data_IF_513338497732
#
_entry.id   IF_513338497732
#
_cell.length_a   1.000
_cell.length_b   1.000
_cell.length_c   1.000
_cell.angle_alpha   90.00
_cell.angle_beta   90.00
_cell.angle_gamma   90.00
#
_symmetry.space_group_name_H-M   'P 1'
#
loop_
_entity.id
_entity.type
_entity.pdbx_description
1 polymer ?
#
# COMPACT_ATOMS: atom_id res chain seq x y z
N UNK A 1 9.26 2.71 13.15
CA UNK A 1 9.91 1.81 11.98
C UNK A 1 11.51 1.47 12.17
N UNK A 2 12.37 2.41 13.01
CA UNK A 2 13.12 2.02 13.21
C UNK A 2 14.20 1.15 14.39
N UNK A 3 12.78 1.06 15.50
CA UNK A 3 12.72 0.23 16.59
C UNK A 3 12.60 -1.36 16.01
N UNK A 4 11.69 -1.44 15.38
CA UNK A 4 11.37 -2.91 14.87
C UNK A 4 12.41 -3.63 13.67
N UNK A 5 13.13 -2.55 13.25
CA UNK A 5 13.50 -3.16 12.40
C UNK A 5 15.53 -3.44 13.26
N UNK A 6 15.51 -2.54 14.35
CA UNK A 6 16.67 -3.16 14.93
C UNK A 6 16.53 -4.39 15.48
N UNK A 7 15.15 -4.50 16.35
CA UNK A 7 15.33 -6.06 16.91
C UNK A 7 15.19 -7.00 15.66
N UNK A 8 14.51 -6.77 14.58
CA UNK A 8 14.68 -8.10 13.07
C UNK A 8 16.12 -8.11 12.95
N UNK A 9 17.11 -7.34 13.10
CA UNK A 9 18.38 -7.37 12.65
C UNK A 9 18.90 -8.11 14.08
N UNK A 10 18.80 -7.62 15.15
CA UNK A 10 18.89 -8.76 16.82
C UNK A 10 18.84 -10.68 16.44
N UNK A 11 17.38 -10.20 15.84
CA UNK A 11 16.78 -11.70 15.25
C UNK A 11 17.42 -12.32 14.63
N UNK A 12 18.88 -11.28 13.81
CA UNK A 12 19.52 -12.33 12.54
C UNK A 12 18.46 -12.74 11.49
N UNK A 13 17.01 -12.09 10.93
CA UNK A 13 16.77 -11.70 10.09
C UNK A 13 17.02 -10.81 9.07
N UNK A 14 18.10 -10.08 9.17
CA UNK A 14 18.22 -8.81 8.26
C UNK A 14 19.29 -9.32 7.18
N UNK A 15 19.65 -8.15 6.08
CA UNK A 15 20.27 -8.57 4.71
C UNK A 15 21.06 -7.53 4.60
N UNK A 16 22.34 -7.42 3.89
CA UNK A 16 22.75 -6.11 3.45
C UNK A 16 22.36 -5.51 2.21
N UNK A 17 20.98 -5.84 1.50
CA UNK A 17 20.33 -5.79 0.72
C UNK A 17 19.24 -4.74 1.23
N UNK A 18 18.50 -5.16 2.40
CA UNK A 18 17.57 -4.51 3.00
C UNK A 18 17.68 -3.06 3.93
N UNK A 19 19.66 -3.24 4.37
CA UNK A 19 20.38 -2.12 4.63
C UNK A 19 20.46 -1.26 3.71
N UNK A 20 20.85 -1.73 2.94
CA UNK A 20 20.90 -0.62 1.56
C UNK A 20 19.99 0.05 1.14
N UNK A 21 18.57 -0.64 1.05
CA UNK A 21 17.49 -0.16 1.07
C UNK A 21 17.13 1.41 1.98
N UNK A 22 17.24 0.01 3.48
CA UNK A 22 17.15 1.46 4.58
C UNK A 22 18.24 3.38 4.31
N UNK A 23 19.66 2.30 3.93
CA UNK A 23 20.46 3.51 3.62
C UNK A 23 20.23 4.79 2.64
N UNK A 24 19.41 4.43 1.50
CA UNK A 24 19.24 5.04 0.68
C UNK A 24 18.10 5.93 0.92
N UNK A 25 17.31 5.30 1.62
CA UNK A 25 15.44 6.00 2.19
C UNK A 25 16.26 7.17 3.24
N UNK A 26 17.14 6.69 4.00
CA UNK A 26 17.29 7.27 5.22
C UNK A 26 18.62 8.87 5.19
N UNK A 27 18.28 8.95 3.96
CA UNK A 27 19.60 9.68 3.46
C UNK A 27 18.79 11.41 3.95
N UNK A 28 20.00 12.52 4.21
CA UNK A 28 19.20 13.51 4.79
C UNK A 28 18.38 14.31 3.85
N UNK A 29 18.22 13.99 2.09
CA UNK A 29 17.57 14.66 1.26
C UNK A 29 16.02 14.07 1.56
N UNK A 30 16.16 12.57 2.52
CA UNK A 30 14.52 12.19 2.01
C UNK A 30 14.48 11.66 3.93
N UNK A 31 15.28 11.52 4.27
CA UNK A 31 15.01 11.33 5.90
C UNK A 31 13.95 10.58 6.50
N UNK A 32 13.58 9.86 5.22
CA UNK A 32 13.13 8.44 5.45
C UNK A 32 12.89 7.36 6.15
N UNK A 33 11.88 6.20 6.96
CA UNK A 33 12.32 5.35 7.78
C UNK A 33 11.73 4.33 7.55
N UNK A 34 12.41 3.28 7.33
CA UNK A 34 12.27 1.80 6.47
C UNK A 34 12.82 0.83 7.74
N UNK A 35 11.34 -0.33 7.32
CA UNK A 35 11.97 -1.80 7.88
C UNK A 35 11.86 -2.88 6.79
N UNK A 36 12.51 -3.91 7.11
CA UNK A 36 12.46 -4.92 6.48
C UNK A 36 10.31 -5.31 6.08
N UNK A 37 10.21 -6.40 5.45
CA UNK A 37 8.67 -6.73 5.88
C UNK A 37 8.85 -8.26 5.18
N UNK A 38 7.68 -9.75 5.94
CA UNK A 38 7.86 -10.89 5.49
C UNK A 38 8.69 -11.52 6.65
N UNK A 39 9.07 -12.50 5.99
CA UNK A 39 10.82 -13.21 7.11
C UNK A 39 11.68 -12.77 7.20
N UNK A 40 12.10 -11.91 6.13
CA UNK A 40 13.75 -11.31 6.11
C UNK A 40 14.59 -11.81 5.13
N UNK A 41 15.80 -11.69 5.20
CA UNK A 41 17.00 -12.81 4.67
C UNK A 41 17.17 -11.53 3.17
N UNK A 42 16.50 -10.59 2.71
CA UNK A 42 16.08 -10.16 1.33
C UNK A 42 14.87 -9.38 1.55
N UNK A 43 14.00 -9.98 0.06
CA UNK A 43 13.67 -9.60 -0.48
C UNK A 43 12.71 -8.21 -0.16
N UNK A 44 11.88 -8.14 0.49
CA UNK A 44 11.04 -6.25 0.37
C UNK A 44 11.64 -5.89 1.53
N UNK A 45 11.06 -4.45 1.38
CA UNK A 45 11.44 -3.39 2.46
C UNK A 45 9.97 -2.49 2.48
N UNK A 46 9.73 -1.90 3.09
CA UNK A 46 8.57 -0.90 3.07
C UNK A 46 9.48 0.26 4.25
N UNK A 47 9.03 2.11 3.44
CA UNK A 47 9.20 2.61 3.67
C UNK A 47 7.98 3.55 3.81
N UNK A 48 8.00 4.43 5.10
CA UNK A 48 7.03 5.42 5.36
C UNK A 48 6.77 6.60 4.91
N UNK A 49 5.66 7.05 4.28
CA UNK A 49 6.12 8.04 3.50
C UNK A 49 5.37 9.38 4.15
N UNK A 50 5.31 10.41 4.32
CA UNK A 50 4.12 11.55 5.04
C UNK A 50 3.87 11.97 3.80
N UNK A 51 2.48 12.53 4.27
CA UNK A 51 1.45 13.53 3.40
C UNK A 51 1.93 14.47 2.49
N UNK A 52 3.08 15.23 3.43
CA UNK A 52 3.78 16.45 3.03
C UNK A 52 5.04 16.30 1.88
N UNK A 53 5.26 14.95 2.31
CA UNK A 53 6.31 14.48 1.20
C UNK A 53 6.76 15.27 -0.45
N UNK A 54 7.89 16.04 -0.79
CA UNK A 54 7.61 16.85 -1.74
C UNK A 54 7.87 14.92 -2.60
N UNK A 55 6.78 15.74 -4.51
CA UNK A 55 7.21 14.81 -5.41
C UNK A 55 8.25 14.88 -6.07
N UNK A 56 8.97 15.75 -6.03
CA UNK A 56 10.76 16.08 -6.42
C UNK A 56 11.62 15.52 -5.62
N UNK A 57 11.43 14.90 -4.56
CA UNK A 57 11.62 13.78 -3.30
C UNK A 57 11.95 12.03 -3.35
N UNK A 58 10.24 12.29 -3.95
CA UNK A 58 9.68 11.01 -4.42
C UNK A 58 10.69 10.38 -5.74
N UNK A 59 10.26 11.37 -6.72
CA UNK A 59 11.04 10.82 -8.15
C UNK A 59 12.42 10.48 -8.00
N UNK A 60 13.33 11.61 -7.25
CA UNK A 60 14.29 11.08 -6.73
C UNK A 60 14.90 9.91 -6.00
N UNK A 61 14.09 9.54 -4.89
CA UNK A 61 13.88 8.69 -4.37
C UNK A 61 14.25 7.57 -5.33
N UNK A 62 12.63 7.08 -5.98
CA UNK A 62 12.55 6.19 -7.05
C UNK A 62 13.76 5.90 -7.85
N UNK A 63 13.94 6.79 -8.65
CA UNK A 63 15.57 7.05 -9.40
C UNK A 63 17.13 6.05 -8.50
N UNK A 64 16.87 7.04 -7.10
CA UNK A 64 18.29 5.98 -6.59
C UNK A 64 17.94 4.73 -6.15
N UNK A 65 16.27 4.36 -5.45
CA UNK A 65 16.64 3.06 -5.39
C UNK A 65 16.36 2.02 -7.06
N UNK A 66 15.78 2.68 -7.98
CA UNK A 66 16.54 1.58 -9.09
C UNK A 66 17.62 1.54 -9.62
N UNK A 67 18.59 2.81 -9.56
CA UNK A 67 19.96 2.53 -9.85
C UNK A 67 20.56 1.78 -9.03
N UNK A 68 20.13 1.73 -7.96
CA UNK A 68 20.61 0.73 -7.20
C UNK A 68 20.39 -1.11 -7.50
N UNK A 69 19.56 -0.98 -8.24
CA UNK A 69 18.66 -2.61 -8.76
C UNK A 69 17.74 -2.81 -8.26
N UNK A 70 17.04 -1.99 -7.33
CA UNK A 70 15.77 -2.53 -6.49
C UNK A 70 14.29 -1.86 -7.59
N UNK A 71 13.32 -2.52 -7.21
CA UNK A 71 12.35 -2.41 -7.83
C UNK A 71 11.00 -1.35 -6.50
N UNK A 72 10.57 -0.24 -6.86
CA UNK A 72 9.73 0.56 -6.20
C UNK A 72 8.65 0.91 -6.63
N UNK A 73 7.74 0.33 -5.26
CA UNK A 73 6.37 0.51 -5.70
C UNK A 73 5.54 1.82 -5.03
N UNK A 74 5.42 2.68 -5.16
CA UNK A 74 4.05 3.52 -4.06
C UNK A 74 2.70 3.09 -4.21
N UNK A 75 2.46 2.54 -2.91
CA UNK A 75 1.12 2.09 -2.52
C UNK A 75 1.00 2.74 -1.41
N UNK A 76 -0.33 2.59 -1.05
CA UNK A 76 -0.80 2.95 0.55
C UNK A 76 -1.50 1.81 1.28
N UNK A 77 -1.03 2.02 3.21
CA UNK A 77 -1.53 1.09 3.44
C UNK A 77 -2.85 0.82 3.77
N UNK A 78 -3.27 -0.20 4.39
CA UNK A 78 -4.61 -0.63 5.01
C UNK A 78 -6.08 -0.45 3.79
N UNK A 79 -5.88 -0.74 2.86
CA UNK A 79 -7.05 -0.44 2.01
C UNK A 79 -7.94 -1.17 2.52
N UNK A 80 -9.39 -1.13 1.59
CA UNK A 80 -10.52 -1.46 1.75
C UNK A 80 -10.99 -3.10 2.10
N UNK A 81 -10.05 -3.84 1.87
CA UNK A 81 -9.85 -5.28 1.63
C UNK A 81 -10.83 -5.71 0.41
N UNK A 82 -12.10 -6.15 0.14
CA UNK A 82 -12.33 -7.09 -0.69
C UNK A 82 -13.29 -5.93 -1.72
N UNK A 83 -13.38 -5.86 -2.68
CA UNK A 83 -14.45 -4.89 -3.64
C UNK A 83 -14.84 -5.57 -4.58
N UNK A 84 -16.04 -5.10 -5.48
CA UNK A 84 -16.63 -5.70 -6.55
C UNK A 84 -16.19 -4.38 -7.47
N UNK A 85 -15.71 -4.89 -8.67
CA UNK A 85 -15.88 -4.09 -9.80
C UNK A 85 -16.87 -4.02 -11.01
N UNK A 86 -17.65 -3.38 -11.22
CA UNK A 86 -18.14 -3.10 -12.33
C UNK A 86 -18.01 -2.41 -13.61
N UNK A 87 -17.58 -2.71 -14.50
CA UNK A 87 -16.88 -2.28 -15.44
C UNK A 87 -17.61 -1.30 -16.16
N UNK A 88 -18.87 -1.27 -16.58
CA UNK A 88 -19.98 -0.72 -17.02
C UNK A 88 -20.46 0.69 -16.55
N UNK A 89 -20.46 0.57 -15.28
CA UNK A 89 -20.98 2.06 -14.65
C UNK A 89 -20.47 3.09 -14.73
N UNK A 90 -21.12 4.09 -15.27
CA UNK A 90 -20.36 5.73 -15.24
C UNK A 90 -20.43 5.89 -13.71
N UNK A 91 -19.34 7.23 -13.36
CA UNK A 91 -18.79 7.65 -12.48
C UNK A 91 -18.92 7.36 -11.00
N UNK A 92 -18.51 6.34 -10.23
CA UNK A 92 -17.82 5.92 -9.43
C UNK A 92 -17.74 6.59 -8.03
N UNK A 93 -18.30 6.30 -7.03
CA UNK A 93 -18.23 6.75 -5.78
C UNK A 93 -16.87 7.11 -5.64
N UNK A 94 -16.40 8.01 -4.34
CA UNK A 94 -15.14 8.04 -4.12
C UNK A 94 -14.76 6.70 -3.70
N UNK A 95 -12.98 6.52 -3.84
CA UNK A 95 -12.34 5.70 -3.32
C UNK A 95 -12.51 4.97 -2.18
N UNK A 96 -11.91 3.73 -1.68
CA UNK A 96 -11.96 2.85 -0.72
C UNK A 96 -12.35 3.48 0.95
N UNK A 97 -11.46 4.90 0.90
CA UNK A 97 -11.36 5.15 2.17
C UNK A 97 -13.03 6.09 2.38
N UNK A 98 -14.02 6.43 1.10
CA UNK A 98 -14.93 6.93 1.38
C UNK A 98 -16.14 6.12 1.67
N UNK A 99 -16.29 4.55 1.64
CA UNK A 99 -17.19 3.93 1.71
C UNK A 99 -17.01 3.42 3.17
N UNK A 100 -18.67 3.88 3.35
CA UNK A 100 -19.11 3.70 4.63
C UNK A 100 -19.69 2.02 4.71
N UNK A 101 -19.62 1.34 6.33
CA UNK A 101 -20.20 0.19 6.95
C UNK A 101 -21.77 -0.33 6.55
N UNK A 102 -22.33 0.72 5.44
CA UNK A 102 -23.57 0.60 5.39
C UNK A 102 -23.90 -0.16 4.05
N UNK A 103 -22.67 0.15 3.64
CA UNK A 103 -22.58 -0.72 2.10
C UNK A 103 -22.17 -2.07 1.91
N UNK A 104 -21.61 -2.86 3.33
CA UNK A 104 -20.76 -3.73 3.54
C UNK A 104 -22.00 -4.68 3.96
N UNK A 105 -23.10 -3.77 4.61
CA UNK A 105 -24.40 -4.43 5.05
C UNK A 105 -25.57 -4.87 4.66
N UNK A 106 -25.68 -3.69 3.31
CA UNK A 106 -26.57 -3.87 2.38
C UNK A 106 -25.81 -5.17 1.60
N UNK A 107 -25.16 -5.31 0.80
CA UNK A 107 -24.40 -6.20 0.57
C UNK A 107 -24.41 -8.00 0.84
N UNK A 108 -23.94 -7.91 2.58
CA UNK A 108 -24.74 -9.48 3.09
C UNK A 108 -25.99 -9.57 3.13
N UNK A 109 -26.63 -8.73 2.71
CA UNK A 109 -28.22 -8.81 2.35
C UNK A 109 -29.06 -9.73 0.98
N UNK A 110 -27.96 -9.41 -0.19
CA UNK A 110 -28.35 -9.28 -1.48
C UNK A 110 -27.97 -11.09 -1.89
N UNK A 111 -29.02 -12.24 -1.93
CA UNK A 111 -29.39 -13.04 -2.31
C UNK A 111 -28.63 -13.16 -3.98
N UNK A 112 -28.18 -14.53 -3.48
CA UNK A 112 -26.86 -14.53 -4.92
C UNK A 112 -27.73 -14.52 -6.33
N UNK A 113 -28.59 -14.76 -6.77
CA UNK A 113 -29.90 -14.26 -7.75
C UNK A 113 -30.46 -12.73 -7.93
N UNK A 114 -29.77 -11.78 -7.08
CA UNK A 114 -29.94 -10.59 -7.67
C UNK A 114 -28.45 -9.76 -6.91
N UNK A 115 -27.62 -10.63 -6.89
CA UNK A 115 -26.37 -9.40 -7.28
C UNK A 115 -26.25 -8.76 -8.31
N UNK A 116 -26.18 -8.71 -9.51
CA UNK A 116 -26.48 -8.25 -10.52
C UNK A 116 -27.27 -7.38 -10.83
N UNK A 117 -28.31 -7.31 -10.34
CA UNK A 117 -29.21 -6.26 -9.94
C UNK A 117 -29.26 -5.38 -9.42
N UNK A 118 -28.24 -5.62 -8.35
CA UNK A 118 -27.88 -4.71 -7.02
C UNK A 118 -26.58 -4.18 -7.64
N UNK A 119 -25.43 -4.93 -7.87
CA UNK A 119 -24.64 -4.60 -8.69
C UNK A 119 -24.31 -2.86 -9.63
N UNK A 120 -25.26 -3.05 -10.22
CA UNK A 120 -25.88 -2.47 -11.45
C UNK A 120 -25.90 -0.58 -10.74
N UNK A 121 -26.79 -1.20 -9.47
CA UNK A 121 -27.17 0.52 -8.67
C UNK A 121 -26.34 1.08 -7.83
N UNK A 122 -25.06 0.31 -7.67
CA UNK A 122 -23.79 0.69 -6.62
C UNK A 122 -22.74 1.45 -7.08
N UNK A 123 -22.54 1.74 -8.41
CA UNK A 123 -21.59 2.13 -9.20
C UNK A 123 -20.32 1.67 -9.50
N UNK A 124 -18.70 2.15 -10.06
CA UNK A 124 -18.27 1.41 -10.39
C UNK A 124 -16.99 0.52 -9.52
N UNK A 125 -16.86 0.92 -7.85
CA UNK A 125 -16.06 0.26 -7.31
C UNK A 125 -17.15 0.45 -6.05
N UNK A 126 -17.47 -0.81 -5.81
CA UNK A 126 -17.72 -1.48 -4.39
C UNK A 126 -16.94 -1.73 -3.62
N UNK A 127 -16.78 -1.72 -2.05
CA UNK A 127 -15.84 -2.26 -0.79
C UNK A 127 -16.58 -2.78 -0.03
N UNK A 128 -16.60 -4.01 0.45
CA UNK A 128 -16.99 -4.60 1.23
C UNK A 128 -16.56 -5.13 2.85
#
# INVERSE_FOLDING_TARGET
MDENHGHLVTLGVSHPVLEQIKEITSKPDYGLHTKLTGAGGGGCAVTLIPDDFSESKMSSLLNDLRSAGFVPYSTAVGGSGLGIFHPHSGEGRPGPADQTSEAGEAFAKVETGDLGAWAEGVGRWLYV
#
